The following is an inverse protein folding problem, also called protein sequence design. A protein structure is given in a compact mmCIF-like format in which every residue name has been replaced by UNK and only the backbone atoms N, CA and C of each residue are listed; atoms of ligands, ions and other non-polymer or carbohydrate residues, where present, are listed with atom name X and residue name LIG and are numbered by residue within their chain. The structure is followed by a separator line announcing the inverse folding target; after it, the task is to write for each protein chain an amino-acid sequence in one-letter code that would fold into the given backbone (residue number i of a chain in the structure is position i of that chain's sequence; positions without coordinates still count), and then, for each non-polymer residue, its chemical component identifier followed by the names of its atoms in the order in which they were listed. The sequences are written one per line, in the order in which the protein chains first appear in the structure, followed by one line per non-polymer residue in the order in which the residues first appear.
data_IF_946060674689
#
_entry.id   IF_946060674689
#
_cell.length_a   1.000
_cell.length_b   1.000
_cell.length_c   1.000
_cell.angle_alpha   90.00
_cell.angle_beta   90.00
_cell.angle_gamma   90.00
#
_symmetry.space_group_name_H-M   'P 1'
#
loop_
_entity.id
_entity.type
_entity.pdbx_description
1 polymer ?
#
# COMPACT_ATOMS: atom_id res chain seq x y z
N UNK A 1 -31.80 -19.99 -83.60
CA UNK A 1 -32.84 -18.37 -82.59
C UNK A 1 -33.49 -19.27 -81.25
N UNK A 2 -34.39 -20.18 -81.40
CA UNK A 2 -35.51 -20.74 -80.54
C UNK A 2 -34.58 -21.26 -79.14
N UNK A 3 -33.64 -22.37 -79.35
CA UNK A 3 -33.12 -22.86 -79.32
C UNK A 3 -32.07 -22.20 -77.59
N UNK A 4 -31.86 -20.91 -78.21
CA UNK A 4 -30.78 -20.20 -77.44
C UNK A 4 -31.55 -18.96 -76.69
N UNK A 5 -32.95 -18.90 -76.88
CA UNK A 5 -33.99 -18.67 -76.21
C UNK A 5 -34.40 -19.73 -75.16
N UNK A 6 -34.18 -20.40 -74.82
CA UNK A 6 -35.01 -21.65 -74.55
C UNK A 6 -33.39 -22.28 -73.34
N UNK A 7 -32.45 -22.35 -73.70
CA UNK A 7 -30.73 -21.98 -72.90
C UNK A 7 -30.84 -20.76 -71.57
N UNK A 8 -31.15 -19.70 -72.11
CA UNK A 8 -31.13 -18.16 -71.48
C UNK A 8 -32.27 -18.15 -70.40
N UNK A 9 -33.56 -18.93 -70.81
CA UNK A 9 -34.63 -18.88 -70.09
C UNK A 9 -34.53 -19.78 -68.50
N UNK A 10 -33.28 -20.62 -68.86
CA UNK A 10 -33.24 -21.78 -67.66
C UNK A 10 -31.84 -21.54 -66.91
N UNK A 11 -30.78 -20.72 -67.83
CA UNK A 11 -29.86 -20.03 -66.91
C UNK A 11 -30.76 -18.92 -65.87
N UNK A 12 -31.42 -18.05 -66.49
CA UNK A 12 -32.12 -17.13 -65.69
C UNK A 12 -32.75 -17.61 -64.40
N UNK A 13 -33.96 -19.04 -64.43
CA UNK A 13 -34.44 -19.46 -63.60
C UNK A 13 -33.19 -20.00 -62.27
N UNK A 14 -32.21 -20.91 -62.96
CA UNK A 14 -31.40 -21.18 -62.02
C UNK A 14 -30.50 -20.32 -61.13
N UNK A 15 -30.17 -18.66 -61.88
CA UNK A 15 -29.56 -18.05 -61.06
C UNK A 15 -30.37 -17.10 -60.27
N UNK A 16 -31.69 -16.74 -60.63
CA UNK A 16 -33.29 -17.10 -59.71
C UNK A 16 -33.55 -17.34 -58.30
N UNK A 17 -33.13 -18.68 -58.37
CA UNK A 17 -33.26 -20.00 -57.68
C UNK A 17 -32.08 -19.64 -56.77
N UNK A 18 -30.96 -19.76 -57.34
CA UNK A 18 -29.38 -19.42 -56.55
C UNK A 18 -29.65 -18.34 -55.57
N UNK A 19 -30.10 -16.87 -55.96
CA UNK A 19 -30.82 -15.63 -55.35
C UNK A 19 -31.46 -15.84 -54.09
N UNK A 20 -32.26 -16.77 -54.73
CA UNK A 20 -33.67 -16.87 -53.74
C UNK A 20 -33.02 -17.92 -52.25
N UNK A 21 -32.02 -18.79 -52.38
CA UNK A 21 -31.82 -19.68 -51.63
C UNK A 21 -30.18 -18.58 -51.00
N UNK A 22 -29.58 -17.82 -51.33
CA UNK A 22 -28.50 -17.15 -50.70
C UNK A 22 -29.58 -15.90 -50.09
N UNK A 23 -30.30 -15.17 -50.50
CA UNK A 23 -31.41 -14.48 -49.59
C UNK A 23 -31.67 -15.17 -47.95
N UNK A 24 -32.39 -16.58 -47.86
CA UNK A 24 -33.05 -17.34 -47.21
C UNK A 24 -31.38 -17.88 -45.79
N UNK A 25 -30.69 -18.19 -46.73
CA UNK A 25 -29.30 -18.13 -46.01
C UNK A 25 -28.56 -17.30 -45.39
N UNK A 26 -28.55 -16.03 -45.80
CA UNK A 26 -28.32 -14.57 -44.96
C UNK A 26 -29.48 -14.25 -43.96
N UNK A 27 -30.36 -14.50 -44.21
CA UNK A 27 -31.56 -14.03 -43.06
C UNK A 27 -31.51 -15.50 -42.34
N UNK A 28 -31.52 -16.53 -42.30
CA UNK A 28 -30.93 -17.65 -41.45
C UNK A 28 -29.65 -17.25 -40.05
N UNK A 29 -28.85 -17.12 -40.82
CA UNK A 29 -27.43 -16.72 -40.77
C UNK A 29 -27.53 -15.35 -39.37
N UNK A 30 -28.65 -13.81 -40.22
CA UNK A 30 -28.40 -12.92 -39.66
C UNK A 30 -29.50 -13.13 -37.68
N UNK A 31 -30.61 -14.45 -38.26
CA UNK A 31 -31.03 -14.93 -37.01
C UNK A 31 -30.40 -15.40 -36.20
N UNK A 32 -29.50 -16.26 -36.53
CA UNK A 32 -28.49 -16.96 -35.85
C UNK A 32 -27.29 -16.01 -34.73
N UNK A 33 -27.42 -14.62 -35.64
CA UNK A 33 -25.95 -13.86 -35.23
C UNK A 33 -26.82 -13.64 -34.11
N UNK A 34 -28.04 -12.50 -34.13
CA UNK A 34 -28.94 -11.78 -33.58
C UNK A 34 -29.12 -12.81 -32.20
N UNK A 35 -28.86 -14.06 -32.19
CA UNK A 35 -29.55 -14.58 -31.09
C UNK A 35 -28.40 -14.97 -30.09
N UNK A 36 -27.36 -15.74 -31.26
CA UNK A 36 -25.43 -15.13 -30.26
C UNK A 36 -25.45 -14.02 -29.38
N UNK A 37 -25.83 -12.63 -30.08
CA UNK A 37 -25.30 -11.92 -29.64
C UNK A 37 -26.53 -11.31 -28.75
N UNK A 38 -27.56 -11.30 -28.44
CA UNK A 38 -28.43 -11.30 -27.24
C UNK A 38 -27.90 -12.56 -26.50
N UNK A 39 -27.74 -13.43 -26.72
CA UNK A 39 -27.00 -14.35 -25.14
C UNK A 39 -25.81 -14.14 -24.59
N UNK A 40 -24.85 -13.47 -25.46
CA UNK A 40 -23.84 -12.92 -25.37
C UNK A 40 -24.04 -11.52 -23.89
N UNK A 41 -24.76 -10.44 -24.73
CA UNK A 41 -25.39 -9.60 -23.90
C UNK A 41 -25.73 -9.99 -22.19
N UNK A 42 -26.76 -11.23 -22.37
CA UNK A 42 -27.21 -11.31 -21.06
C UNK A 42 -26.29 -11.90 -20.25
N UNK A 43 -25.41 -13.00 -20.50
CA UNK A 43 -24.03 -13.27 -19.89
C UNK A 43 -23.20 -11.77 -19.47
N UNK A 44 -22.78 -10.70 -20.16
CA UNK A 44 -21.78 -9.78 -20.40
C UNK A 44 -22.54 -9.27 -18.55
N UNK A 45 -24.10 -9.07 -18.49
CA UNK A 45 -24.93 -8.14 -17.81
C UNK A 45 -24.85 -9.48 -16.23
N UNK A 46 -24.65 -10.85 -16.51
CA UNK A 46 -24.77 -11.25 -15.46
C UNK A 46 -23.16 -11.50 -14.64
N UNK A 47 -22.01 -11.79 -15.41
CA UNK A 47 -21.13 -11.33 -15.22
C UNK A 47 -20.65 -9.84 -14.10
N UNK A 48 -21.23 -8.85 -14.65
CA UNK A 48 -21.37 -7.82 -14.07
C UNK A 48 -21.78 -7.60 -12.83
N UNK A 49 -23.24 -8.04 -12.50
CA UNK A 49 -23.95 -8.09 -11.56
C UNK A 49 -22.76 -9.28 -10.47
N UNK A 50 -22.18 -10.59 -10.54
CA UNK A 50 -21.50 -10.91 -9.91
C UNK A 50 -20.23 -10.66 -9.45
N UNK A 51 -19.59 -9.78 -10.74
CA UNK A 51 -18.48 -8.63 -9.83
C UNK A 51 -18.95 -7.96 -8.95
N UNK A 52 -19.52 -7.18 -9.02
CA UNK A 52 -20.02 -6.49 -8.10
C UNK A 52 -20.54 -6.95 -7.08
N UNK A 53 -21.59 -8.05 -6.80
CA UNK A 53 -21.39 -9.06 -5.77
C UNK A 53 -19.75 -9.39 -4.74
N UNK A 54 -19.09 -9.81 -5.97
CA UNK A 54 -17.55 -10.26 -5.42
C UNK A 54 -17.03 -8.80 -4.32
N UNK A 55 -17.07 -7.79 -5.37
CA UNK A 55 -16.79 -6.52 -4.54
C UNK A 55 -17.15 -6.30 -3.30
N UNK A 56 -18.48 -5.88 -3.35
CA UNK A 56 -19.19 -5.76 -1.88
C UNK A 56 -19.21 -7.02 -0.86
N UNK A 57 -18.98 -8.10 -1.01
CA UNK A 57 -18.69 -9.24 -0.28
C UNK A 57 -17.06 -8.59 0.30
N UNK A 58 -16.38 -8.82 -0.82
CA UNK A 58 -14.68 -8.21 -0.38
C UNK A 58 -14.46 -7.49 0.71
N UNK A 59 -15.58 -5.92 0.48
CA UNK A 59 -15.61 -4.84 1.12
C UNK A 59 -15.37 -5.30 2.68
N UNK A 60 -16.76 -6.31 2.84
CA UNK A 60 -17.54 -6.52 4.03
C UNK A 60 -16.22 -7.43 4.96
N UNK A 61 -16.22 -8.74 3.99
CA UNK A 61 -14.83 -9.43 4.77
C UNK A 61 -13.45 -8.71 5.34
N UNK A 62 -12.38 -7.81 3.92
CA UNK A 62 -12.16 -6.93 5.02
C UNK A 62 -12.27 -6.10 5.95
N UNK A 63 -13.34 -5.53 6.31
CA UNK A 63 -13.97 -4.54 7.30
C UNK A 63 -13.89 -5.87 8.68
N UNK A 64 -14.32 -6.85 8.45
CA UNK A 64 -14.18 -8.09 9.84
C UNK A 64 -13.17 -8.61 9.79
N UNK A 65 -12.17 -8.62 8.16
CA UNK A 65 -10.70 -9.07 8.97
C UNK A 65 -9.94 -7.73 9.97
N UNK A 66 -10.66 -6.79 9.57
CA UNK A 66 -9.42 -5.64 9.87
C UNK A 66 -9.90 -5.47 11.48
N UNK A 67 -11.66 -6.03 11.78
CA UNK A 67 -12.03 -5.70 12.74
C UNK A 67 -11.86 -6.61 14.21
N UNK A 68 -11.31 -8.25 13.27
CA UNK A 68 -11.19 -8.88 14.29
C UNK A 68 -9.66 -8.82 14.36
N UNK A 69 -8.56 -8.09 13.62
CA UNK A 69 -7.43 -7.95 14.01
C UNK A 69 -7.00 -6.91 14.72
N UNK A 70 -7.89 -5.86 15.00
CA UNK A 70 -8.19 -4.85 16.15
C UNK A 70 -8.95 -5.27 17.31
N UNK A 71 -8.99 -6.78 17.15
CA UNK A 71 -10.09 -7.17 18.42
C UNK A 71 -8.74 -7.97 19.24
N UNK A 72 -8.17 -8.67 18.34
CA UNK A 72 -6.71 -9.27 18.41
C UNK A 72 -5.48 -8.44 19.49
N UNK A 73 -5.51 -7.09 18.74
CA UNK A 73 -4.43 -6.21 19.00
C UNK A 73 -5.36 -5.55 20.33
N UNK A 74 -6.30 -5.41 20.68
CA UNK A 74 -7.38 -4.32 21.50
C UNK A 74 -6.22 -4.76 23.48
N UNK A 75 -5.95 -6.32 23.26
CA UNK A 75 -4.88 -5.80 24.86
C UNK A 75 -3.84 -5.23 25.01
N UNK A 76 -3.48 -5.82 23.61
CA UNK A 76 -2.01 -4.64 23.74
C UNK A 76 -2.25 -3.04 23.45
N UNK A 77 -3.52 -2.74 22.72
CA UNK A 77 -3.63 -0.94 22.46
C UNK A 77 -4.05 -0.76 23.97
N UNK A 78 -5.01 -1.33 24.59
CA UNK A 78 -5.05 -0.74 25.88
C UNK A 78 -4.43 -0.83 26.79
N UNK A 79 -2.60 -1.54 27.00
CA UNK A 79 -2.19 -1.50 27.77
C UNK A 79 -0.91 0.02 27.09
N UNK A 80 -1.28 0.09 25.97
CA UNK A 80 -0.38 1.42 25.60
C UNK A 80 -0.49 2.43 25.86
N UNK A 81 -2.21 2.60 26.09
CA UNK A 81 -3.13 3.63 26.19
C UNK A 81 -3.08 3.79 27.59
N UNK A 82 -3.10 2.98 28.34
CA UNK A 82 -3.26 2.90 30.08
C UNK A 82 -2.17 3.74 30.34
N UNK A 83 -0.71 3.10 29.81
CA UNK A 83 0.56 3.69 30.10
C UNK A 83 0.60 4.89 30.31
N UNK A 84 0.69 6.13 29.72
CA UNK A 84 0.68 7.24 29.34
C UNK A 84 -0.29 7.94 30.45
N UNK A 85 -1.93 7.19 30.30
CA UNK A 85 -3.06 8.01 31.37
C UNK A 85 -2.32 7.38 32.39
N UNK A 86 -1.82 6.41 33.07
CA UNK A 86 -1.23 6.30 34.86
C UNK A 86 -0.71 7.09 34.81
N UNK A 87 0.57 7.90 33.88
CA UNK A 87 1.79 8.72 34.33
C UNK A 87 1.15 9.61 34.08
N UNK A 88 0.44 10.41 33.42
CA UNK A 88 0.14 11.87 33.55
C UNK A 88 -1.20 11.59 34.34
N UNK A 89 -2.00 10.83 34.83
CA UNK A 89 -2.86 10.71 36.48
C UNK A 89 -1.61 10.95 37.83
N UNK A 90 -0.73 10.14 37.43
CA UNK A 90 0.65 10.12 38.66
C UNK A 90 1.08 11.52 38.59
N UNK A 91 1.67 12.36 38.26
CA UNK A 91 2.44 13.91 37.76
C UNK A 91 1.11 14.67 37.89
N UNK A 92 -0.48 14.48 37.34
CA UNK A 92 -1.35 15.69 37.80
C UNK A 92 -1.83 15.43 39.67
N UNK A 93 -1.63 14.46 40.35
CA UNK A 93 -1.70 14.59 41.67
C UNK A 93 -1.08 15.06 42.37
N UNK A 94 0.10 14.80 41.85
CA UNK A 94 1.30 14.91 42.26
C UNK A 94 1.69 16.80 42.79
N UNK A 95 1.37 17.44 41.65
CA UNK A 95 0.80 19.00 40.91
C UNK A 95 -0.38 19.50 42.04
N UNK A 96 -1.64 18.72 42.28
CA UNK A 96 -2.83 18.73 43.04
C UNK A 96 -2.21 18.96 44.75
N UNK A 97 -1.73 17.43 44.86
CA UNK A 97 -1.42 17.64 46.31
C UNK A 97 -0.66 18.63 47.07
N UNK A 98 0.24 19.62 46.08
CA UNK A 98 0.92 20.49 46.53
C UNK A 98 3.03 20.23 47.23
N UNK A 99 2.68 18.77 47.03
CA UNK A 99 4.02 18.20 48.06
C UNK A 99 5.52 18.58 47.35
N UNK A 100 5.62 18.89 45.75
CA UNK A 100 6.76 19.29 45.36
C UNK A 100 6.45 20.59 44.70
N UNK A 101 5.63 22.02 45.47
CA UNK A 101 5.81 22.67 44.12
C UNK A 101 6.63 23.33 43.34
N UNK A 102 8.25 23.17 43.52
CA UNK A 102 9.17 23.57 42.75
C UNK A 102 9.67 22.48 41.64
N UNK A 103 8.59 21.86 41.54
CA UNK A 103 8.59 20.62 40.47
C UNK A 103 7.52 21.03 39.59
N UNK A 104 6.58 21.66 39.79
CA UNK A 104 5.61 21.94 38.89
C UNK A 104 5.35 21.88 37.36
N UNK A 105 6.44 22.67 36.92
CA UNK A 105 6.82 23.06 35.54
C UNK A 105 7.50 21.42 35.00
N UNK A 106 8.17 21.14 35.78
CA UNK A 106 8.92 19.63 35.57
C UNK A 106 7.85 18.55 35.55
N UNK A 107 6.63 18.87 36.32
CA UNK A 107 5.60 17.33 36.15
C UNK A 107 4.36 17.62 34.92
N UNK A 108 4.24 19.16 34.57
CA UNK A 108 3.96 19.47 33.51
C UNK A 108 4.58 19.01 32.49
N UNK A 109 5.84 19.52 32.00
CA UNK A 109 6.07 18.87 30.72
C UNK A 109 5.83 17.35 30.83
N UNK A 110 6.42 16.32 31.50
CA UNK A 110 5.95 15.10 31.38
C UNK A 110 4.61 15.29 31.09
N UNK A 111 3.44 15.71 31.35
CA UNK A 111 2.27 15.75 31.31
C UNK A 111 2.27 15.73 29.83
N UNK A 112 2.74 16.62 29.40
CA UNK A 112 2.28 17.35 27.81
C UNK A 112 3.01 15.92 26.79
N UNK A 113 4.40 15.72 27.72
CA UNK A 113 4.98 15.05 26.83
C UNK A 113 4.72 13.55 26.56
N UNK A 114 3.87 13.23 27.71
CA UNK A 114 2.79 11.94 27.47
C UNK A 114 1.24 12.12 26.74
N UNK A 115 0.51 12.87 26.74
CA UNK A 115 -0.17 13.52 25.91
C UNK A 115 -0.05 13.66 24.53
N UNK A 116 1.18 14.13 24.38
CA UNK A 116 1.66 13.85 22.88
C UNK A 116 1.78 12.68 22.12
N UNK A 117 2.53 11.89 23.52
CA UNK A 117 2.65 10.54 22.78
C UNK A 117 1.17 9.47 22.19
N UNK A 118 0.22 9.65 23.29
CA UNK A 118 -1.09 9.52 23.47
C UNK A 118 -1.81 9.97 22.14
N UNK A 119 -1.64 10.75 21.60
CA UNK A 119 -2.07 11.72 20.26
C UNK A 119 -1.14 10.53 18.96
N UNK A 120 -0.04 10.48 18.95
CA UNK A 120 0.53 10.16 18.72
C UNK A 120 0.43 7.97 18.02
N UNK A 121 0.01 7.30 19.20
CA UNK A 121 -0.31 6.45 19.25
C UNK A 121 -2.19 6.42 18.70
N UNK A 122 -2.81 6.81 18.98
CA UNK A 122 -4.04 6.96 18.69
C UNK A 122 -4.30 7.98 16.89
N UNK A 123 -3.21 8.42 16.27
CA UNK A 123 -3.29 8.82 14.89
C UNK A 123 -3.02 7.63 13.81
N UNK A 124 -2.06 6.46 14.81
CA UNK A 124 -0.99 5.42 14.46
C UNK A 124 -2.34 4.51 14.21
N UNK A 125 -3.00 4.41 15.35
CA UNK A 125 -4.27 3.33 15.03
C UNK A 125 -5.70 3.51 14.12
N UNK A 126 -5.36 5.09 13.92
CA UNK A 126 -6.70 5.17 12.99
C UNK A 126 -5.75 5.27 11.78
N UNK A 127 -4.89 5.35 11.78
CA UNK A 127 -4.19 4.98 10.03
C UNK A 127 -4.25 3.38 9.65
N UNK A 128 -3.65 2.65 10.82
CA UNK A 128 -4.12 1.30 10.31
C UNK A 128 -5.72 0.96 10.15
N UNK A 129 -6.18 1.64 11.06
CA UNK A 129 -7.72 1.45 10.87
C UNK A 129 -8.74 1.59 9.33
N UNK A 130 -7.81 2.31 8.46
CA UNK A 130 -8.50 3.20 8.05
C UNK A 130 -7.24 2.79 6.75
N UNK A 131 -6.88 1.75 6.39
CA UNK A 131 -6.47 1.27 4.77
C UNK A 131 -7.35 0.84 4.39
N UNK A 132 -7.33 1.93 3.67
CA UNK A 132 -8.24 1.73 2.10
C UNK A 132 -7.72 0.57 1.26
N UNK A 133 -8.54 0.20 0.61
CA UNK A 133 -7.92 -0.67 -1.22
C UNK A 133 -7.26 0.42 -1.63
N UNK A 134 -5.90 -0.43 -1.72
CA UNK A 134 -5.18 0.49 -2.76
C UNK A 134 -6.26 0.83 -3.68
N UNK A 135 -5.65 2.36 -4.26
CA UNK A 135 -5.66 2.87 -5.35
C UNK A 135 -4.63 3.15 -6.70
N UNK A 136 -4.39 2.01 -7.16
CA UNK A 136 -3.09 2.03 -7.89
C UNK A 136 -3.12 2.41 -9.43
N UNK A 137 -2.35 3.29 -9.71
CA UNK A 137 -1.76 4.19 -10.75
C UNK A 137 -0.39 3.76 -11.05
N UNK A 138 -0.07 4.21 -12.05
CA UNK A 138 1.01 4.69 -12.78
C UNK A 138 1.98 5.51 -11.78
N UNK A 139 2.82 4.99 -11.35
CA UNK A 139 3.48 6.06 -10.37
C UNK A 139 5.13 5.75 -10.64
N UNK A 140 5.66 7.33 -11.11
CA UNK A 140 6.95 6.97 -11.12
C UNK A 140 8.10 7.20 -9.40
N UNK A 141 8.69 6.32 -9.25
CA UNK A 141 9.40 6.10 -8.31
C UNK A 141 9.93 7.08 -7.77
N UNK A 142 10.99 7.70 -8.80
CA UNK A 142 11.80 8.94 -8.77
C UNK A 142 11.27 10.08 -7.98
N UNK A 143 10.20 10.92 -8.72
CA UNK A 143 9.27 11.40 -8.16
C UNK A 143 8.47 11.52 -6.87
N UNK A 144 7.92 9.80 -6.90
CA UNK A 144 7.49 9.68 -5.12
C UNK A 144 8.80 9.99 -3.96
N UNK A 145 9.97 9.84 -4.25
CA UNK A 145 10.85 9.45 -3.71
C UNK A 145 10.93 11.34 -3.45
N UNK A 146 11.56 12.16 -4.55
CA UNK A 146 11.36 13.25 -3.98
C UNK A 146 10.44 13.67 -3.20
N UNK A 147 9.23 13.98 -3.69
CA UNK A 147 7.98 14.54 -2.51
C UNK A 147 8.33 13.77 -1.42
N UNK A 148 8.42 12.64 -1.17
CA UNK A 148 8.63 11.69 0.40
C UNK A 148 9.83 12.88 0.73
N UNK A 149 10.95 12.95 0.58
CA UNK A 149 12.43 13.57 0.54
C UNK A 149 11.95 15.13 1.00
N UNK A 150 11.03 16.03 0.11
CA UNK A 150 10.49 17.46 0.50
C UNK A 150 9.57 17.51 1.78
N UNK A 151 9.28 15.97 1.90
CA UNK A 151 7.89 16.27 3.14
C UNK A 151 8.75 16.50 4.47
N UNK A 152 10.02 15.01 4.33
CA UNK A 152 10.59 15.00 5.06
C UNK A 152 11.63 15.44 6.18
N UNK A 153 12.00 16.83 5.15
CA UNK A 153 13.18 17.76 5.72
C UNK A 153 12.53 18.16 6.78
N UNK A 154 11.81 18.88 7.02
CA UNK A 154 11.20 19.81 7.92
C UNK A 154 11.06 18.48 9.59
N UNK A 155 10.79 17.36 9.19
CA UNK A 155 10.67 15.97 10.40
C UNK A 155 11.43 15.72 10.83
N UNK A 156 13.30 15.50 10.00
CA UNK A 156 14.30 15.42 9.91
C UNK A 156 15.42 16.21 10.92
N UNK A 157 14.62 17.63 10.74
CA UNK A 157 15.17 18.93 11.48
C UNK A 157 15.00 18.41 12.76
N UNK A 158 14.65 17.40 13.79
CA UNK A 158 14.66 16.67 15.10
C UNK A 158 15.30 16.30 15.71
N UNK A 159 16.03 15.28 14.49
CA UNK A 159 16.92 14.92 14.57
C UNK A 159 18.46 14.90 14.30
N UNK A 160 19.02 15.19 15.40
CA UNK A 160 20.70 16.01 15.29
C UNK A 160 21.51 14.88 14.08
N UNK A 161 22.32 15.84 13.24
CA UNK A 161 23.01 15.31 12.24
C UNK A 161 22.60 13.89 11.15
N UNK A 162 22.14 14.46 10.76
CA UNK A 162 21.34 13.21 10.19
C UNK A 162 21.84 14.07 8.80
N UNK A 163 22.57 13.20 7.71
CA UNK A 163 22.97 13.38 6.71
C UNK A 163 22.14 12.40 5.36
N UNK A 164 21.74 12.94 5.01
CA UNK A 164 20.73 12.31 3.93
C UNK A 164 21.43 12.18 2.08
N UNK A 165 21.24 10.98 2.08
CA UNK A 165 22.19 10.91 0.44
C UNK A 165 20.81 10.16 -0.13
N UNK A 166 21.08 10.34 -1.48
CA UNK A 166 20.18 9.94 -2.71
C UNK A 166 20.80 9.87 -3.74
N UNK A 167 20.63 8.01 -4.15
CA UNK A 167 21.29 7.62 -5.27
C UNK A 167 19.96 7.05 -6.17
N UNK A 168 19.47 7.75 -7.59
CA UNK A 168 18.50 7.33 -8.06
C UNK A 168 18.77 6.73 -9.76
N UNK A 169 18.43 5.68 -10.25
CA UNK A 169 18.57 5.02 -11.49
C UNK A 169 17.45 6.25 -11.99
N UNK A 170 17.95 6.62 -12.95
CA UNK A 170 17.11 7.75 -13.26
C UNK A 170 15.89 7.08 -14.78
N UNK A 171 16.81 5.50 -15.02
CA UNK A 171 15.84 5.11 -16.30
C UNK A 171 15.25 4.10 -15.71
N UNK A 172 14.57 3.85 -13.91
CA UNK A 172 13.55 3.09 -14.32
C UNK A 172 12.05 3.34 -14.27
N UNK A 173 12.03 2.32 -15.15
CA UNK A 173 10.33 1.97 -15.46
C UNK A 173 9.40 2.78 -14.23
N UNK A 174 8.16 3.23 -14.52
CA UNK A 174 7.13 3.33 -13.74
C UNK A 174 6.55 2.14 -12.99
N UNK A 175 6.41 2.07 -11.72
CA UNK A 175 5.50 1.02 -11.35
C UNK A 175 4.00 1.10 -11.38
N UNK A 176 3.33 -0.16 -10.92
CA UNK A 176 1.78 -0.13 -10.14
C UNK A 176 1.41 -0.16 -9.15
N UNK A 177 1.11 0.94 -8.74
CA UNK A 177 0.58 1.03 -7.08
C UNK A 177 0.45 2.27 -6.36
N UNK A 178 -0.37 2.20 -5.60
CA UNK A 178 -0.79 3.79 -4.42
C UNK A 178 0.33 4.15 -3.73
N UNK A 179 0.62 5.48 -4.72
CA UNK A 179 1.37 6.44 -4.42
C UNK A 179 1.31 6.87 -3.10
N UNK A 180 0.42 7.01 -2.13
CA UNK A 180 -0.02 7.44 -1.01
C UNK A 180 0.59 6.08 0.10
N UNK A 181 -0.27 5.10 -0.27
CA UNK A 181 0.58 4.02 0.54
C UNK A 181 1.88 3.24 0.75
N UNK A 182 3.05 3.82 -0.93
CA UNK A 182 4.19 3.72 -0.94
C UNK A 182 4.84 4.48 -0.36
N UNK A 183 4.63 6.20 -0.37
CA UNK A 183 4.65 7.27 0.30
C UNK A 183 4.74 6.80 1.72
N UNK A 184 3.62 6.29 2.59
CA UNK A 184 3.24 6.49 3.51
C UNK A 184 4.66 5.31 4.21
N UNK A 185 4.85 4.16 3.38
CA UNK A 185 5.87 3.45 3.71
C UNK A 185 7.49 3.79 3.90
N UNK A 186 7.57 4.81 2.98
CA UNK A 186 8.81 5.07 2.69
C UNK A 186 9.25 6.25 4.24
N UNK A 187 8.08 6.74 4.68
CA UNK A 187 7.99 7.97 5.78
C UNK A 187 8.23 7.00 6.53
N UNK A 188 7.73 5.82 6.87
CA UNK A 188 7.82 5.04 8.28
C UNK A 188 9.41 4.40 8.71
N UNK A 189 9.87 4.08 6.99
CA UNK A 189 11.00 3.44 6.93
C UNK A 189 12.47 4.76 7.62
N UNK A 190 11.75 6.09 6.92
CA UNK A 190 13.03 7.19 6.92
C UNK A 190 13.06 7.44 8.20
N UNK A 191 12.54 7.36 8.74
CA UNK A 191 11.46 7.47 10.04
C UNK A 191 12.29 6.57 11.35
N UNK A 192 12.29 5.47 11.03
CA UNK A 192 13.19 4.51 11.42
C UNK A 192 14.23 4.50 11.41
N UNK A 193 14.76 4.51 10.70
CA UNK A 193 16.32 4.48 10.26
C UNK A 193 17.14 6.24 11.07
N UNK A 194 16.31 7.26 10.81
CA UNK A 194 16.64 8.46 11.84
C UNK A 194 16.84 7.92 13.29
N UNK A 195 15.49 7.57 13.30
CA UNK A 195 15.41 7.28 15.15
C UNK A 195 16.34 5.81 15.43
N UNK A 196 17.00 5.07 14.40
CA UNK A 196 18.13 4.01 14.65
C UNK A 196 18.94 5.03 15.15
N UNK A 197 18.93 6.46 15.15
CA UNK A 197 20.73 6.95 14.77
C UNK A 197 20.61 7.93 15.79
N UNK A 198 20.61 7.94 17.11
CA UNK A 198 20.31 9.29 18.24
C UNK A 198 21.41 9.95 18.14
N UNK A 199 23.03 9.77 17.88
CA UNK A 199 24.15 10.49 17.89
C UNK A 199 24.12 11.17 16.23
N UNK A 200 23.07 10.48 15.24
CA UNK A 200 23.38 11.21 13.87
C UNK A 200 24.32 9.88 13.23
N UNK A 201 24.11 10.36 11.98
CA UNK A 201 24.48 9.06 11.05
C UNK A 201 24.13 9.43 9.22
N UNK A 202 24.38 8.90 8.55
CA UNK A 202 24.36 8.39 7.05
C UNK A 202 22.98 8.12 7.08
N UNK A 203 21.90 8.70 6.55
CA UNK A 203 20.62 7.60 5.94
C UNK A 203 20.90 7.74 4.33
N UNK A 204 20.57 6.50 3.77
CA UNK A 204 21.09 6.48 1.98
C UNK A 204 19.47 5.84 1.79
N UNK A 205 18.83 6.73 1.05
CA UNK A 205 17.75 6.29 -0.04
C UNK A 205 18.51 5.62 -1.57
N UNK A 206 18.24 4.17 -2.04
CA UNK A 206 18.63 3.74 -3.37
C UNK A 206 17.13 3.65 -4.11
N UNK A 207 17.20 3.64 -5.87
CA UNK A 207 15.92 3.36 -5.83
C UNK A 207 16.83 2.52 -7.56
N UNK A 208 15.96 1.81 -7.76
CA UNK A 208 16.86 0.84 -9.34
C UNK A 208 15.87 -0.40 -9.18
N UNK A 209 16.41 -1.17 -10.50
CA UNK A 209 15.97 -1.77 -11.00
C UNK A 209 16.67 -3.69 -9.99
N UNK A 210 15.58 -4.15 -9.54
CA UNK A 210 15.76 -5.67 -8.95
C UNK A 210 15.54 -6.72 -10.09
N UNK A 211 14.91 -6.50 -10.77
CA UNK A 211 14.92 -7.82 -11.93
C UNK A 211 13.98 -7.51 -12.96
N UNK A 212 13.66 -7.86 -14.08
CA UNK A 212 12.62 -7.35 -14.74
C UNK A 212 11.39 -7.30 -14.29
N UNK A 213 10.73 -8.04 -13.31
CA UNK A 213 9.48 -7.68 -12.55
C UNK A 213 9.40 -6.60 -11.52
N UNK A 214 10.69 -6.18 -10.98
CA UNK A 214 10.77 -5.25 -9.58
C UNK A 214 11.48 -4.24 -9.80
N UNK A 215 10.46 -3.27 -9.36
CA UNK A 215 11.69 -1.68 -9.32
C UNK A 215 12.15 -2.21 -7.31
N UNK A 216 13.39 -1.42 -7.10
CA UNK A 216 13.21 -1.72 -5.53
C UNK A 216 13.55 0.38 -4.95
N UNK A 217 13.09 0.40 -4.13
CA UNK A 217 13.37 1.65 -3.09
C UNK A 217 13.70 1.19 -1.88
N UNK A 218 15.46 1.16 -1.53
CA UNK A 218 15.63 0.73 -0.40
C UNK A 218 16.17 2.34 0.27
N UNK A 219 15.97 1.99 1.51
CA UNK A 219 16.44 2.83 2.95
C UNK A 219 17.51 2.03 3.61
N UNK A 220 18.70 2.33 4.04
CA UNK A 220 19.68 1.63 4.66
C UNK A 220 20.30 3.05 5.61
N UNK A 221 20.17 2.52 7.07
CA UNK A 221 20.39 3.61 7.85
C UNK A 221 22.21 2.87 8.69
N UNK A 222 22.97 3.92 9.19
CA UNK A 222 24.13 3.18 9.73
C UNK A 222 23.77 3.04 11.11
N UNK A 223 23.09 2.97 11.84
CA UNK A 223 22.20 2.67 13.41
C UNK A 223 22.99 2.12 14.32
N UNK A 224 21.87 1.66 14.87
CA UNK A 224 22.17 0.41 16.05
C UNK A 224 22.26 -0.84 15.19
N UNK A 225 21.42 -1.29 14.38
CA UNK A 225 20.99 -2.61 13.88
C UNK A 225 19.94 -3.30 14.74
N UNK A 226 19.49 -4.49 14.47
CA UNK A 226 18.56 -5.33 14.84
C UNK A 226 19.30 -6.76 14.85
N UNK A 227 19.19 -7.56 16.15
CA UNK A 227 19.12 -8.45 16.53
C UNK A 227 18.97 -9.59 16.17
N UNK A 228 19.89 -10.54 15.69
CA UNK A 228 19.74 -11.63 14.75
C UNK A 228 18.16 -12.17 15.23
N UNK A 229 18.09 -12.36 16.97
CA UNK A 229 17.22 -13.12 17.33
C UNK A 229 15.61 -12.13 16.92
N UNK A 230 16.07 -10.79 17.17
CA UNK A 230 14.51 -10.44 16.13
C UNK A 230 14.37 -10.56 15.10
N UNK A 231 14.91 -10.53 14.60
CA UNK A 231 14.53 -10.48 12.83
C UNK A 231 13.42 -11.02 12.61
N UNK A 232 12.64 -12.11 13.16
CA UNK A 232 11.79 -13.31 12.92
C UNK A 232 10.24 -12.23 12.94
N UNK A 233 10.72 -11.48 13.92
CA UNK A 233 9.24 -10.57 14.59
C UNK A 233 9.28 -9.20 14.53
N UNK A 234 10.21 -8.96 13.71
CA UNK A 234 10.36 -7.01 13.69
C UNK A 234 8.93 -6.57 12.64
N UNK A 235 7.99 -7.42 12.09
CA UNK A 235 7.12 -7.22 11.21
C UNK A 235 5.88 -7.59 11.94
N UNK A 236 5.96 -7.82 13.53
CA UNK A 236 4.99 -8.32 14.52
C UNK A 236 4.24 -6.89 14.77
N UNK A 237 3.24 -6.91 15.03
CA UNK A 237 2.40 -5.71 14.83
C UNK A 237 2.59 -5.47 16.84
N UNK A 238 2.90 -4.11 17.27
CA UNK A 238 3.59 -3.90 18.48
C UNK A 238 4.90 -4.25 19.33
N UNK A 239 5.59 -5.18 18.13
CA UNK A 239 7.07 -5.41 18.67
C UNK A 239 7.75 -4.33 18.54
N UNK A 240 8.67 -3.75 19.29
CA UNK A 240 9.63 -2.73 19.39
C UNK A 240 10.55 -3.43 20.51
N UNK A 241 11.79 -2.98 19.95
CA UNK A 241 13.01 -2.88 20.83
C UNK A 241 13.16 -2.08 21.70
N UNK A 242 12.66 -0.61 20.89
CA UNK A 242 13.15 0.72 21.78
C UNK A 242 12.69 0.55 23.06
N UNK A 243 12.58 1.56 23.91
CA UNK A 243 12.50 1.54 25.47
C UNK A 243 10.75 1.66 25.50
N UNK A 244 10.42 1.64 26.64
CA UNK A 244 9.28 1.89 27.31
C UNK A 244 8.41 3.15 26.77
N UNK A 245 8.01 3.66 25.54
CA UNK A 245 8.00 5.36 25.28
C UNK A 245 8.79 5.77 23.82
N UNK A 246 9.33 5.14 23.88
CA UNK A 246 9.88 5.56 21.94
C UNK A 246 9.81 5.12 21.00
N UNK A 247 8.92 3.82 20.76
CA UNK A 247 8.25 2.77 19.61
C UNK A 247 6.66 2.07 19.67
N UNK A 248 6.26 1.92 18.87
CA UNK A 248 4.88 1.58 19.02
C UNK A 248 4.70 0.25 18.62
N UNK A 249 5.63 -0.05 17.91
CA UNK A 249 5.82 -1.02 17.20
C UNK A 249 5.19 -1.34 15.86
N UNK A 250 3.87 -0.50 15.82
CA UNK A 250 3.11 -0.26 14.34
C UNK A 250 3.63 -0.09 13.20
N UNK A 251 5.00 0.86 12.88
CA UNK A 251 5.48 1.06 12.07
C UNK A 251 6.28 0.21 10.84
N UNK A 252 6.47 -0.86 11.27
CA UNK A 252 7.11 -2.18 10.15
C UNK A 252 6.54 -2.50 9.73
N UNK A 253 5.35 -3.20 10.63
CA UNK A 253 4.25 -4.17 10.63
C UNK A 253 2.74 -3.31 9.44
N UNK A 254 3.19 -1.77 9.64
CA UNK A 254 2.40 -1.37 8.76
C UNK A 254 2.80 -0.98 7.47
N UNK A 255 4.30 -0.82 7.88
CA UNK A 255 5.20 -0.64 5.38
C UNK A 255 4.93 -2.08 5.35
N UNK A 256 5.00 -3.54 6.16
CA UNK A 256 5.07 -4.52 5.27
C UNK A 256 3.34 -4.58 5.22
N UNK A 257 2.16 -4.34 5.41
CA UNK A 257 0.79 -4.72 5.31
C UNK A 257 0.43 -3.47 3.64
N UNK A 258 1.14 -2.41 3.71
CA UNK A 258 1.16 -1.52 2.60
C UNK A 258 1.89 -1.87 1.54
N UNK A 259 3.19 -2.67 1.55
CA UNK A 259 3.67 -2.96 0.40
C UNK A 259 2.56 -3.86 -0.72
N UNK A 260 2.69 -5.16 0.63
CA UNK A 260 1.97 -6.14 0.04
C UNK A 260 0.37 -6.05 -0.35
N UNK A 261 -0.27 -4.77 -0.32
CA UNK A 261 -1.53 -4.53 -0.78
C UNK A 261 -1.17 -3.96 -2.10
N UNK A 262 0.01 -3.70 -2.40
CA UNK A 262 0.46 -3.07 -3.80
C UNK A 262 1.14 -4.24 -4.11
N UNK A 263 1.06 -5.64 -4.23
CA UNK A 263 1.07 -6.92 -4.71
C UNK A 263 3.35 -6.36 -4.71
N UNK A 264 3.70 -5.60 -3.84
CA UNK A 264 5.52 -5.25 -3.87
C UNK A 264 5.46 -6.24 -2.28
N UNK A 265 6.65 -6.45 -2.35
CA UNK A 265 7.77 -7.37 -0.95
C UNK A 265 8.30 -6.51 -0.14
N UNK A 266 8.95 -6.60 0.77
CA UNK A 266 9.79 -6.15 1.58
C UNK A 266 10.43 -7.06 2.34
N UNK A 267 12.56 -6.67 1.59
CA UNK A 267 13.44 -7.38 2.15
C UNK A 267 13.83 -6.86 3.12
N UNK A 268 15.26 -7.45 4.10
CA UNK A 268 15.79 -6.67 5.41
C UNK A 268 17.13 -7.44 5.61
N UNK A 269 18.25 -6.33 5.76
CA UNK A 269 19.18 -6.81 5.47
C UNK A 269 20.13 -6.20 7.09
N UNK A 270 20.13 -6.36 8.36
CA UNK A 270 20.85 -6.06 9.34
C UNK A 270 21.79 -6.28 10.41
N UNK A 271 22.85 -5.89 10.81
CA UNK A 271 23.95 -6.24 11.70
C UNK A 271 23.82 -5.66 12.72
N UNK A 272 23.64 -5.75 14.04
CA UNK A 272 23.97 -4.88 15.42
C UNK A 272 25.13 -4.12 15.06
N UNK A 273 24.85 -2.98 15.64
CA UNK A 273 25.63 -2.21 15.85
C UNK A 273 27.02 -1.39 14.39
N UNK A 274 26.10 -1.79 13.15
CA UNK A 274 26.18 -1.54 11.64
C UNK A 274 25.56 -0.55 11.33
N UNK A 275 24.26 -0.96 11.14
CA UNK A 275 22.97 -0.34 10.71
C UNK A 275 22.40 -1.29 10.04
N UNK A 276 21.22 -0.84 9.16
CA UNK A 276 20.06 -1.88 8.48
C UNK A 276 19.66 -1.28 7.30
N UNK A 277 19.19 -2.37 6.29
CA UNK A 277 18.36 -2.10 4.96
C UNK A 277 17.61 -2.47 4.87
N UNK A 278 16.63 -1.44 4.67
CA UNK A 278 15.11 -2.12 4.30
C UNK A 278 14.91 -1.86 2.84
N UNK A 279 14.20 -2.81 1.93
CA UNK A 279 14.23 -2.89 0.63
C UNK A 279 12.87 -3.25 0.26
N UNK A 280 12.04 -2.29 -0.17
CA UNK A 280 10.75 -1.92 -0.94
C UNK A 280 11.15 -2.72 -2.14
N UNK A 281 10.09 -3.69 -2.58
CA UNK A 281 10.22 -4.18 -4.33
C UNK A 281 9.09 -4.00 -4.63
N UNK A 282 8.67 -3.37 -6.06
CA UNK A 282 7.62 -3.48 -6.14
C UNK A 282 7.36 -3.72 -7.40
N UNK A 283 6.11 -4.02 -7.94
CA UNK A 283 6.10 -4.36 -9.68
C UNK A 283 6.12 -3.26 -10.58
N UNK A 284 6.73 -3.86 -11.77
CA UNK A 284 6.55 -2.51 -12.75
C UNK A 284 5.34 -2.72 -13.32
N UNK A 285 4.44 -1.38 -13.64
CA UNK A 285 3.28 -1.50 -14.71
C UNK A 285 3.65 -2.30 -15.78
N UNK A 286 2.57 -3.35 -16.13
CA UNK A 286 2.40 -4.01 -17.47
C UNK A 286 2.07 -3.60 -17.78
N UNK A 287 2.44 -3.19 -19.60
CA UNK A 287 2.02 -3.11 -21.12
C UNK A 287 0.31 -2.84 -20.85
N UNK A 288 -0.29 -3.21 -20.24
CA UNK A 288 -1.72 -3.32 -20.43
C UNK A 288 -2.58 -2.39 -19.56
N UNK A 289 -1.75 -2.46 -18.15
CA UNK A 289 -2.33 -1.56 -17.22
C UNK A 289 -2.48 0.06 -18.22
N UNK A 290 -1.80 0.79 -18.69
CA UNK A 290 -1.60 1.95 -19.37
C UNK A 290 -2.51 2.25 -20.28
N UNK A 291 -3.54 1.68 -20.27
CA UNK A 291 -4.37 2.09 -21.14
C UNK A 291 -6.27 1.91 -20.68
N UNK A 292 -6.23 2.62 -19.13
CA UNK A 292 -7.47 2.47 -19.10
C UNK A 292 -7.42 3.85 -18.19
#
# INVERSE_FOLDING_TARGET
MRRRIKELEIELEDAKNLSRARERLLVANIEELNASYNALREKVKDIRERDKKIHDFTEVLTKANRLSALGELAASIAHEIKNPLISIQGFAKRIGQGQEAQKVDVYAKFIEKEAERLSTVLVKLLDFSRMTEPNRESVDVNSLVDDTILFLEHHLTRFKNIDLKVEKDETLPAIYGDKVHIQQALVNLVMNGAQAMPSGGLLTLRTGKKDDAYAFIAVADKGTGIREEDMGRIFESFFTTKGAGDGTGLGLSLVKKLIEANEGKIEVESKLNVGSTFTLLLPFASRQEEKF
#
